data_IF_231658484833
#
_entry.id   IF_231658484833
#
_cell.length_a   1.000
_cell.length_b   1.000
_cell.length_c   1.000
_cell.angle_alpha   90.00
_cell.angle_beta   90.00
_cell.angle_gamma   90.00
#
_symmetry.space_group_name_H-M   'P 1'
#
loop_
_entity.id
_entity.type
_entity.pdbx_description
1 polymer ?
#
# COMPACT_ATOMS: atom_id res chain seq x y z
N UNK A 1 18.09 5.48 16.92
CA UNK A 1 17.96 5.16 17.73
C UNK A 1 16.36 4.25 17.67
N UNK A 2 16.66 3.23 16.73
CA UNK A 2 15.03 2.51 16.62
C UNK A 2 14.14 2.50 17.59
N UNK A 3 12.97 2.73 18.35
CA UNK A 3 12.37 2.32 19.01
C UNK A 3 12.23 1.15 19.25
N UNK A 4 12.64 0.53 20.30
CA UNK A 4 12.45 -0.92 20.51
C UNK A 4 11.00 -1.18 21.28
N UNK A 5 9.59 -1.17 20.55
CA UNK A 5 8.13 -1.02 20.88
C UNK A 5 7.18 -0.85 19.97
N UNK A 6 5.78 -0.73 20.02
CA UNK A 6 5.05 -0.28 19.52
C UNK A 6 4.67 1.23 19.86
N UNK A 7 4.48 1.82 18.57
CA UNK A 7 3.88 3.12 19.50
C UNK A 7 2.63 3.41 19.79
N UNK A 8 2.54 4.89 20.20
CA UNK A 8 1.29 5.07 21.11
C UNK A 8 1.07 6.14 20.93
N UNK A 9 -0.21 6.67 21.24
CA UNK A 9 -0.91 8.42 21.11
C UNK A 9 0.13 9.41 21.57
N UNK A 10 0.73 9.51 22.30
CA UNK A 10 1.79 10.41 23.31
C UNK A 10 2.80 10.65 22.55
N UNK A 11 3.45 9.45 21.35
CA UNK A 11 4.82 9.77 20.96
C UNK A 11 4.63 10.45 19.98
N UNK A 12 5.25 11.05 19.21
CA UNK A 12 6.08 12.57 18.26
C UNK A 12 5.81 11.31 17.06
N UNK A 13 4.76 12.42 16.00
CA UNK A 13 5.05 12.26 14.72
C UNK A 13 6.81 12.03 13.98
N UNK A 14 7.20 13.07 14.73
CA UNK A 14 8.25 13.12 13.62
C UNK A 14 9.41 12.07 14.25
N UNK A 15 9.64 11.48 15.17
CA UNK A 15 10.09 10.57 15.79
C UNK A 15 9.57 9.22 14.79
N UNK A 16 8.27 9.02 15.11
CA UNK A 16 8.18 7.94 14.36
C UNK A 16 8.75 7.96 12.83
N UNK A 17 8.45 8.93 12.25
CA UNK A 17 9.18 8.77 10.44
C UNK A 17 10.72 9.53 10.58
N UNK A 18 11.02 9.42 11.85
CA UNK A 18 12.53 9.54 11.69
C UNK A 18 13.52 8.01 12.22
N UNK A 19 11.88 7.11 12.76
CA UNK A 19 13.11 5.82 12.78
C UNK A 19 12.33 4.65 12.09
N UNK A 20 10.79 5.37 11.13
CA UNK A 20 10.66 4.60 10.48
C UNK A 20 10.65 5.34 8.83
N UNK A 21 11.23 5.71 8.01
CA UNK A 21 11.22 6.49 6.63
C UNK A 21 10.01 5.77 6.02
N UNK A 22 9.67 4.53 5.81
CA UNK A 22 8.20 4.29 4.96
C UNK A 22 7.48 4.47 5.23
N UNK A 23 7.14 4.82 6.63
CA UNK A 23 5.85 5.80 7.33
C UNK A 23 5.42 6.92 6.53
N UNK A 24 6.19 7.53 6.25
CA UNK A 24 5.80 8.82 4.82
C UNK A 24 4.65 8.57 3.97
N UNK A 25 4.87 7.09 3.64
CA UNK A 25 3.81 6.21 2.79
C UNK A 25 2.56 5.96 3.63
N UNK A 26 2.36 5.64 4.49
CA UNK A 26 1.36 5.39 5.33
C UNK A 26 0.74 6.57 5.51
N UNK A 27 1.29 7.59 6.00
CA UNK A 27 0.46 9.12 6.32
C UNK A 27 0.22 9.56 4.73
N UNK A 28 0.89 9.71 3.44
CA UNK A 28 0.09 9.89 2.33
C UNK A 28 -1.56 9.27 2.50
N UNK A 29 -1.18 8.48 2.69
CA UNK A 29 -2.42 7.55 2.30
C UNK A 29 -3.78 8.32 3.68
N UNK A 30 -3.18 8.45 4.57
CA UNK A 30 -4.85 8.95 5.49
C UNK A 30 -4.42 10.45 5.26
N UNK A 31 -4.17 10.93 4.52
CA UNK A 31 -4.13 12.51 3.90
C UNK A 31 -3.39 13.06 5.16
N UNK A 32 -2.42 12.78 5.56
CA UNK A 32 -1.04 13.33 6.95
C UNK A 32 -0.27 13.89 5.96
N UNK A 33 -0.21 15.19 5.40
CA UNK A 33 0.84 15.89 5.40
C UNK A 33 2.01 16.34 6.45
N UNK A 34 3.52 16.14 5.72
CA UNK A 34 4.61 16.97 7.01
C UNK A 34 4.36 18.10 7.24
N UNK A 35 4.73 18.33 8.47
CA UNK A 35 4.52 19.41 9.18
C UNK A 35 4.35 19.78 10.25
N UNK A 36 4.30 18.99 10.93
CA UNK A 36 3.17 18.92 12.51
C UNK A 36 4.72 19.81 13.42
N UNK A 37 5.12 20.03 13.77
CA UNK A 37 6.04 20.49 14.77
C UNK A 37 6.38 19.09 15.59
N UNK A 38 6.40 19.83 17.20
CA UNK A 38 6.51 18.40 18.01
C UNK A 38 5.31 17.63 18.33
N UNK A 39 4.31 17.80 17.61
CA UNK A 39 3.10 17.13 17.59
C UNK A 39 3.14 15.54 18.19
N UNK A 40 2.26 14.97 19.00
CA UNK A 40 2.03 14.00 18.99
C UNK A 40 1.35 12.95 17.79
N UNK A 41 1.12 11.90 17.69
CA UNK A 41 0.14 11.09 17.39
C UNK A 41 -0.51 11.33 16.67
N UNK A 42 -1.67 11.53 18.37
CA UNK A 42 -2.61 12.11 18.80
C UNK A 42 -3.21 13.33 18.15
N UNK A 43 -2.54 13.92 18.41
CA UNK A 43 -2.98 15.54 18.25
C UNK A 43 -3.22 15.72 16.04
N UNK A 44 -1.75 14.78 15.87
CA UNK A 44 -2.05 15.07 14.02
C UNK A 44 -3.29 14.25 13.71
N UNK A 45 -3.71 13.36 14.31
CA UNK A 45 -4.59 12.06 14.17
C UNK A 45 -5.58 12.88 13.68
N UNK A 46 -6.11 13.74 15.04
CA UNK A 46 -7.15 14.19 15.22
C UNK A 46 -7.56 15.82 14.34
N UNK A 47 -6.13 16.62 14.24
CA UNK A 47 -6.20 17.36 13.21
C UNK A 47 -6.14 17.37 11.72
N UNK A 48 -6.00 16.18 11.57
CA UNK A 48 -6.18 15.88 9.60
C UNK A 48 -7.76 14.61 9.98
N UNK A 49 -8.17 14.61 11.23
CA UNK A 49 -9.73 14.02 11.17
C UNK A 49 -9.61 12.26 10.72
N UNK A 50 -8.47 11.56 11.22
CA UNK A 50 -8.16 10.42 11.04
C UNK A 50 -8.13 9.79 12.16
N UNK A 51 -9.49 8.52 12.32
CA UNK A 51 -9.49 7.73 13.32
C UNK A 51 -7.79 6.93 14.00
N UNK A 52 -7.57 7.18 15.01
CA UNK A 52 -6.06 6.92 15.77
C UNK A 52 -5.93 5.64 16.18
N UNK A 53 -7.24 5.15 16.22
CA UNK A 53 -7.07 3.57 16.45
C UNK A 53 -6.84 2.93 15.12
N UNK A 54 -7.41 3.15 13.49
CA UNK A 54 -6.89 2.76 12.78
C UNK A 54 -5.74 3.48 12.28
N UNK A 55 -4.90 4.62 12.13
CA UNK A 55 -3.22 4.82 12.29
C UNK A 55 -2.51 3.77 13.33
N UNK A 56 -2.76 4.13 14.38
CA UNK A 56 -1.95 2.85 15.58
C UNK A 56 -1.89 1.75 14.92
N UNK A 57 -2.76 0.99 14.70
CA UNK A 57 -3.23 -0.45 14.11
C UNK A 57 -2.49 -0.76 12.78
N UNK A 58 -2.07 0.23 11.99
CA UNK A 58 -1.62 0.40 10.49
C UNK A 58 -0.15 0.84 10.95
N UNK A 59 0.43 1.33 11.42
CA UNK A 59 1.85 1.51 11.94
C UNK A 59 2.16 0.55 12.45
N UNK A 60 1.81 0.05 13.65
CA UNK A 60 2.32 -1.25 14.33
C UNK A 60 2.03 -2.42 13.59
N UNK A 61 1.20 -2.72 12.80
CA UNK A 61 1.20 -4.28 12.30
C UNK A 61 2.50 -3.95 11.14
N UNK A 62 2.55 -2.69 10.72
CA UNK A 62 4.09 -2.69 9.26
C UNK A 62 5.28 -2.61 10.01
N UNK A 63 5.14 -2.53 11.71
CA UNK A 63 6.54 -2.07 12.44
C UNK A 63 7.06 -3.62 13.07
N UNK A 64 5.80 -4.28 13.67
CA UNK A 64 6.01 -5.50 14.26
C UNK A 64 5.68 -6.61 13.12
N UNK A 65 5.36 -6.25 12.37
CA UNK A 65 4.72 -7.64 11.59
C UNK A 65 3.84 -8.59 12.16
N UNK A 66 2.94 -7.88 13.47
CA UNK A 66 1.95 -9.09 14.37
C UNK A 66 0.87 -8.00 14.23
N UNK A 67 -0.16 -8.32 14.28
CA UNK A 67 -1.51 -8.08 14.66
C UNK A 67 -1.54 -7.98 16.05
N UNK A 68 -1.85 -6.84 16.54
CA UNK A 68 -2.71 -6.28 18.14
C UNK A 68 -4.65 -6.45 17.61
N UNK A 69 -4.52 -7.86 18.73
CA UNK A 69 -5.75 -8.62 18.28
C UNK A 69 -6.70 -7.83 19.81
N UNK A 70 -6.24 -6.47 19.99
CA UNK A 70 -6.61 -5.80 21.24
C UNK A 70 -6.96 -4.45 20.70
N UNK A 71 -6.24 -3.87 19.47
CA UNK A 71 -6.94 -2.53 18.75
C UNK A 71 -8.03 -3.14 18.06
N UNK A 72 -8.37 -1.63 17.97
CA UNK A 72 -10.41 -1.66 17.17
C UNK A 72 -9.98 -0.77 16.61
N UNK A 73 -9.63 -1.03 15.37
CA UNK A 73 -9.39 -0.24 14.16
C UNK A 73 -10.79 0.12 13.81
N UNK A 74 -10.95 1.09 13.15
CA UNK A 74 -12.21 1.61 12.15
C UNK A 74 -12.29 1.00 10.62
N UNK A 75 -13.40 0.29 10.28
CA UNK A 75 -13.32 -0.38 8.96
C UNK A 75 -13.48 0.50 7.74
N UNK A 76 -14.26 1.85 8.21
CA UNK A 76 -14.10 2.71 7.31
C UNK A 76 -12.92 3.63 7.14
N UNK A 77 -12.03 4.15 8.20
CA UNK A 77 -11.11 4.76 7.97
C UNK A 77 -10.35 3.33 7.05
N UNK A 78 -9.70 2.27 7.66
CA UNK A 78 -9.29 1.34 6.64
C UNK A 78 -9.47 1.31 5.04
N UNK A 79 -11.10 0.96 4.93
CA UNK A 79 -11.62 1.42 3.80
C UNK A 79 -10.85 2.59 2.82
N UNK A 80 -10.75 4.05 3.59
CA UNK A 80 -9.92 4.70 2.84
C UNK A 80 -8.56 5.04 2.94
N UNK A 81 -8.21 4.35 3.30
CA UNK A 81 -6.93 4.46 4.02
C UNK A 81 -6.16 3.45 2.26
N UNK A 82 -7.14 2.12 2.09
CA UNK A 82 -6.71 1.37 1.19
C UNK A 82 -7.03 2.04 -0.63
N UNK A 83 -8.50 2.67 -0.12
CA UNK A 83 -8.84 3.55 -1.49
C UNK A 83 -7.49 4.28 -1.85
N UNK A 84 -7.12 5.29 -1.13
CA UNK A 84 -5.93 6.18 -1.46
C UNK A 84 -5.14 5.43 -1.49
N UNK A 85 -4.56 4.10 -1.33
CA UNK A 85 -3.31 3.68 -1.21
C UNK A 85 -3.43 3.04 -3.42
N UNK A 86 -4.87 3.01 -3.44
CA UNK A 86 -4.71 2.52 -5.00
C UNK A 86 -4.32 3.59 -5.96
N UNK A 87 -4.89 5.13 -5.40
CA UNK A 87 -4.82 6.08 -6.14
C UNK A 87 -3.74 6.53 -6.20
N UNK A 88 -3.10 6.63 -5.23
CA UNK A 88 -1.20 6.53 -5.42
C UNK A 88 -0.54 5.72 -6.45
N UNK A 89 -0.90 4.54 -6.19
CA UNK A 89 -0.23 3.46 -7.02
C UNK A 89 -0.10 3.68 -8.97
N UNK A 90 -1.32 3.91 -8.92
CA UNK A 90 -2.12 3.74 -10.28
C UNK A 90 -1.91 5.48 -10.99
N UNK A 91 -2.13 6.29 -10.14
CA UNK A 91 -2.04 7.98 -10.55
C UNK A 91 -0.92 8.54 -10.73
N UNK A 92 0.21 8.09 -9.87
CA UNK A 92 1.03 8.82 -9.57
C UNK A 92 2.74 8.18 -9.67
N UNK A 93 2.69 6.91 -8.75
CA UNK A 93 3.86 6.31 -8.41
C UNK A 93 4.09 5.66 -9.73
N UNK A 94 3.29 4.73 -10.08
CA UNK A 94 3.57 3.98 -11.27
C UNK A 94 3.86 4.78 -12.36
N UNK A 95 2.63 5.83 -13.16
CA UNK A 95 3.52 6.21 -14.05
C UNK A 95 4.71 7.60 -13.91
N UNK A 96 5.35 8.13 -12.33
CA UNK A 96 6.50 8.36 -12.33
C UNK A 96 7.37 7.62 -12.67
N UNK A 97 7.34 6.23 -12.17
CA UNK A 97 8.34 5.44 -12.66
C UNK A 97 8.43 4.93 -14.17
N UNK A 98 7.56 5.16 -14.84
CA UNK A 98 7.19 5.04 -16.22
C UNK A 98 8.07 6.34 -17.04
N UNK A 99 7.70 7.42 -16.39
CA UNK A 99 8.35 8.43 -16.74
C UNK A 99 10.11 8.57 -16.87
N UNK A 100 10.34 7.76 -15.82
CA UNK A 100 11.60 7.96 -15.38
C UNK A 100 12.55 6.57 -16.48
N UNK A 101 11.66 5.97 -16.76
CA UNK A 101 12.39 4.18 -17.34
C UNK A 101 12.29 5.24 -18.93
N UNK A 102 11.86 6.13 -19.27
CA UNK A 102 11.27 6.81 -20.36
C UNK A 102 12.85 7.35 -20.82
N UNK A 103 12.95 8.68 -19.97
CA UNK A 103 14.16 9.27 -19.49
C UNK A 103 15.57 8.31 -19.63
N UNK A 104 15.99 6.91 -19.25
CA UNK A 104 16.89 5.96 -19.07
C UNK A 104 17.18 5.35 -20.27
N UNK A 105 15.82 4.95 -20.69
CA UNK A 105 16.18 3.85 -21.62
C UNK A 105 15.87 4.80 -22.85
N UNK A 106 16.98 5.59 -23.55
CA UNK A 106 16.49 6.00 -24.59
C UNK A 106 16.38 5.70 -26.20
N UNK A 107 16.88 4.56 -26.31
CA UNK A 107 17.03 3.82 -27.68
C UNK A 107 15.73 3.27 -27.68
N UNK A 108 14.98 3.62 -28.39
CA UNK A 108 12.89 2.98 -28.52
C UNK A 108 13.60 2.09 -29.59
N UNK A 109 14.52 1.51 -30.66
CA UNK A 109 14.79 0.72 -31.58
C UNK A 109 15.23 -0.61 -30.82
N UNK A 110 15.77 -0.32 -29.53
CA UNK A 110 16.51 -1.65 -28.89
C UNK A 110 15.36 -2.48 -28.58
N UNK A 111 15.91 -3.75 -28.95
CA UNK A 111 14.57 -4.91 -28.79
C UNK A 111 14.58 -5.35 -27.17
N UNK A 112 15.76 -4.86 -26.41
CA UNK A 112 15.54 -5.24 -25.17
C UNK A 112 14.77 -4.02 -24.01
N UNK A 113 15.56 -3.16 -24.72
CA UNK A 113 14.08 -1.56 -24.71
C UNK A 113 12.75 -2.33 -24.44
N UNK A 114 12.35 -2.15 -26.05
CA UNK A 114 10.75 -2.78 -25.96
C UNK A 114 10.20 -3.98 -25.00
N UNK A 115 11.31 -4.87 -24.74
CA UNK A 115 10.76 -5.58 -23.74
C UNK A 115 10.42 -5.64 -22.26
N UNK A 116 11.74 -4.46 -22.08
CA UNK A 116 11.19 -3.85 -20.58
C UNK A 116 9.98 -2.97 -20.63
N UNK A 117 9.69 -2.22 -21.62
CA UNK A 117 8.41 -0.96 -21.82
C UNK A 117 7.29 -2.17 -21.71
N UNK A 118 7.16 -3.27 -22.85
CA UNK A 118 6.68 -4.30 -22.69
C UNK A 118 6.19 -4.93 -21.46
N UNK A 119 6.90 -5.03 -20.58
CA UNK A 119 6.69 -6.36 -19.39
C UNK A 119 6.30 -5.03 -18.24
N UNK A 120 6.79 -4.18 -18.17
CA UNK A 120 6.37 -2.62 -17.01
C UNK A 120 4.98 -2.57 -18.04
N UNK A 121 4.24 -2.73 -19.00
CA UNK A 121 2.72 -2.59 -19.12
C UNK A 121 1.56 -3.00 -18.64
N UNK A 122 2.54 -4.46 -19.24
CA UNK A 122 1.55 -5.87 -18.57
C UNK A 122 1.68 -6.19 -17.16
N UNK A 123 2.60 -5.29 -16.40
CA UNK A 123 2.58 -5.52 -15.17
C UNK A 123 1.75 -3.87 -14.08
N UNK A 124 1.95 -3.11 -14.97
CA UNK A 124 0.83 -2.27 -14.78
C UNK A 124 -0.71 -2.36 -14.52
N UNK A 125 -0.96 -2.51 -16.21
CA UNK A 125 -2.11 -3.80 -16.38
C UNK A 125 -2.78 -4.77 -15.20
N UNK A 126 -1.83 -5.26 -14.58
CA UNK A 126 -2.38 -6.43 -13.53
C UNK A 126 -2.37 -5.69 -12.19
N UNK A 127 -1.55 -4.36 -11.88
CA UNK A 127 -2.10 -4.14 -10.82
C UNK A 127 -3.13 -3.31 -10.62
N UNK A 128 -3.50 -2.73 -12.14
CA UNK A 128 -4.71 -1.93 -12.40
C UNK A 128 -6.18 -3.04 -12.24
N UNK A 129 -5.97 -4.00 -12.60
CA UNK A 129 -7.07 -5.20 -12.76
C UNK A 129 -6.89 -5.76 -11.29
N UNK A 130 -6.32 -6.22 -10.38
CA UNK A 130 -6.17 -6.32 -9.04
C UNK A 130 -7.11 -5.18 -8.21
N UNK A 131 -6.49 -3.96 -8.60
CA UNK A 131 -7.44 -2.97 -7.25
C UNK A 131 -8.59 -2.84 -7.83
N UNK A 132 -9.54 -2.61 -9.24
CA UNK A 132 -10.32 -2.65 -9.46
C UNK A 132 -11.30 -3.67 -9.22
N UNK A 133 -10.72 -5.25 -9.34
CA UNK A 133 -11.80 -5.78 -8.55
C UNK A 133 -11.70 -5.37 -7.23
N UNK A 134 -10.52 -4.97 -6.19
CA UNK A 134 -11.44 -4.73 -5.54
C UNK A 134 -12.31 -3.56 -4.91
N UNK A 135 -12.08 -2.00 -5.74
CA UNK A 135 -13.13 -1.34 -5.92
C UNK A 135 -14.84 -1.23 -6.00
N UNK A 136 -14.67 -2.39 -7.12
CA UNK A 136 -16.25 -3.18 -8.11
C UNK A 136 -16.56 -3.57 -7.33
N UNK A 137 -15.87 -4.99 -6.78
CA UNK A 137 -16.25 -5.84 -5.87
C UNK A 137 -16.21 -6.23 -4.73
N UNK A 138 -15.13 -6.12 -3.94
CA UNK A 138 -14.32 -6.05 -2.70
C UNK A 138 -15.13 -5.01 -1.56
N UNK A 139 -14.71 -3.86 -1.88
CA UNK A 139 -14.77 -2.59 -1.47
C UNK A 139 -16.82 -2.51 -1.12
N UNK A 140 -17.40 -2.41 -2.36
CA UNK A 140 -18.78 -2.09 -2.13
C UNK A 140 -19.77 -3.39 -1.02
N UNK A 141 -18.96 -4.64 -1.62
CA UNK A 141 -19.41 -5.85 -0.31
C UNK A 141 -18.97 -5.21 0.97
N UNK A 142 -17.89 -4.79 1.30
CA UNK A 142 -17.56 -4.36 3.03
C UNK A 142 -18.42 -3.38 3.39
N UNK A 143 -18.93 -2.49 2.19
CA UNK A 143 -19.47 -1.69 2.68
C UNK A 143 -21.06 -2.11 2.96
N UNK A 144 -21.72 -2.58 2.40
CA UNK A 144 -22.78 -3.82 2.65
C UNK A 144 -22.71 -4.19 3.86
N UNK A 145 -21.90 -4.91 4.25
CA UNK A 145 -21.76 -5.44 5.79
C UNK A 145 -21.92 -4.67 6.73
N UNK A 146 -20.98 -3.60 6.17
CA UNK A 146 -21.31 -2.07 7.37
C UNK A 146 -22.63 -1.92 7.22
N UNK A 147 -23.60 -2.30 6.50
CA UNK A 147 -24.62 -1.42 6.67
C UNK A 147 -26.22 -2.45 7.21
N UNK A 148 -25.07 -3.56 7.66
CA UNK A 148 -25.89 -4.73 8.16
C UNK A 148 -26.53 -5.94 7.30
N UNK A 149 -26.15 -5.10 5.70
CA UNK A 149 -26.69 -6.44 4.66
C UNK A 149 -25.97 -7.11 4.05
N UNK A 150 -26.10 -8.24 3.98
CA UNK A 150 -25.34 -9.65 3.38
C UNK A 150 -25.63 -9.50 1.64
N UNK A 151 -24.71 -9.10 1.03
CA UNK A 151 -25.54 -9.03 -0.72
C UNK A 151 -24.55 -10.37 -1.39
N UNK A 152 -25.73 -11.03 -1.38
CA UNK A 152 -25.57 -12.60 -2.60
C UNK A 152 -24.39 -13.44 -1.75
N UNK A 153 -24.06 -14.29 -2.39
CA UNK A 153 -23.14 -15.41 -2.12
C UNK A 153 -21.86 -14.96 -1.98
N UNK A 154 -21.26 -13.57 -2.18
CA UNK A 154 -20.27 -13.15 -1.96
C UNK A 154 -19.48 -13.23 -0.78
N UNK A 155 -18.42 -13.58 -0.52
CA UNK A 155 -17.68 -13.49 1.06
C UNK A 155 -15.93 -13.20 1.00
N UNK A 156 -15.45 -12.68 1.84
CA UNK A 156 -14.29 -11.85 2.06
C UNK A 156 -12.96 -13.67 1.62
N UNK A 157 -13.30 -15.21 2.39
CA UNK A 157 -12.73 -15.83 1.71
C UNK A 157 -12.74 -16.14 0.04
N UNK A 158 -13.48 -14.98 -0.82
CA UNK A 158 -13.32 -15.43 -2.25
C UNK A 158 -12.44 -14.68 -2.88
N UNK A 159 -12.43 -13.19 -2.01
CA UNK A 159 -10.81 -12.05 -2.33
C UNK A 159 -9.69 -13.35 -1.60
N UNK A 160 -9.86 -13.97 -0.21
CA UNK A 160 -8.18 -14.14 0.05
C UNK A 160 -7.77 -15.58 -1.18
N UNK A 161 -8.64 -16.50 -1.36
CA UNK A 161 -8.12 -17.49 -2.69
C UNK A 161 -7.59 -16.54 -3.92
N UNK A 162 -8.08 -15.34 -4.30
CA UNK A 162 -7.71 -14.87 -5.24
C UNK A 162 -6.90 -14.05 -5.79
N UNK A 163 -6.64 -13.33 -4.22
CA UNK A 163 -5.48 -12.41 -3.50
C UNK A 163 -3.72 -13.07 -4.20
N UNK A 164 -3.91 -12.26 -5.38
CA UNK A 164 -2.20 -12.48 -5.75
C UNK A 164 -1.10 -11.41 -5.60
N UNK A 165 0.00 -12.22 -5.15
CA UNK A 165 1.23 -11.75 -5.21
C UNK A 165 1.79 -10.50 -6.16
N UNK A 166 0.84 -9.14 -6.54
CA UNK A 166 1.24 -8.16 -7.71
C UNK A 166 2.66 -8.07 -7.53
N UNK A 167 3.22 -7.50 -6.33
CA UNK A 167 4.51 -6.94 -5.70
C UNK A 167 5.87 -7.87 -6.79
N UNK A 168 5.60 -9.35 -6.71
CA UNK A 168 6.79 -10.14 -7.17
C UNK A 168 7.25 -9.93 -8.52
N UNK A 169 6.15 -9.52 -9.30
CA UNK A 169 6.94 -9.19 -10.81
C UNK A 169 7.73 -8.14 -10.90
N UNK A 170 7.53 -6.98 -9.90
CA UNK A 170 8.62 -5.82 -10.13
C UNK A 170 9.97 -5.95 -9.56
N UNK A 171 9.63 -7.62 -8.72
CA UNK A 171 11.52 -7.90 -8.95
C UNK A 171 12.10 -8.70 -10.00
N UNK A 172 11.02 -9.18 -10.85
CA UNK A 172 11.89 -9.32 -12.08
C UNK A 172 12.44 -8.43 -13.14
N UNK A 173 11.76 -7.09 -12.88
CA UNK A 173 11.59 -6.31 -14.04
C UNK A 173 13.29 -5.64 -13.27
N UNK A 174 13.64 -5.83 -12.05
CA UNK A 174 14.48 -4.89 -11.22
C UNK A 174 15.83 -5.69 -11.63
N UNK A 175 15.41 -7.32 -11.54
CA UNK A 175 16.57 -8.20 -12.54
C UNK A 175 16.93 -8.09 -13.33
N UNK A 176 15.98 -7.95 -14.70
CA UNK A 176 16.24 -7.36 -16.07
C UNK A 176 17.40 -6.06 -15.65
N UNK A 177 16.87 -4.97 -15.22
CA UNK A 177 17.89 -3.90 -15.49
C UNK A 177 19.18 -3.94 -14.72
N UNK A 178 18.88 -4.55 -13.87
CA UNK A 178 20.14 -4.35 -12.82
C UNK A 178 21.41 -5.55 -13.71
N UNK A 179 21.08 -6.73 -13.97
CA UNK A 179 21.91 -7.82 -15.08
C UNK A 179 21.83 -7.00 -16.52
N UNK A 180 20.86 -6.80 -17.25
CA UNK A 180 21.33 -6.76 -18.70
C UNK A 180 21.35 -5.16 -19.32
N UNK A 181 21.21 -4.55 -18.48
CA UNK A 181 21.09 -2.92 -18.98
C UNK A 181 22.46 -1.97 -18.75
N UNK A 182 23.20 -1.63 -19.38
CA UNK A 182 24.44 -1.44 -19.07
C UNK A 182 24.41 0.04 -19.94
N UNK A 183 24.53 1.10 -19.17
CA UNK A 183 24.11 2.76 -19.74
C UNK A 183 25.38 3.58 -18.55
N UNK A 184 25.42 4.64 -19.94
CA UNK A 184 26.27 5.37 -19.28
C UNK A 184 25.76 6.56 -18.29
N UNK A 185 24.39 6.57 -17.96
CA UNK A 185 23.75 7.36 -16.93
C UNK A 185 23.54 6.60 -15.66
N UNK A 186 24.41 5.86 -15.10
CA UNK A 186 24.12 5.35 -13.73
C UNK A 186 23.30 5.98 -12.85
N UNK A 187 23.39 7.29 -12.67
CA UNK A 187 22.80 7.90 -11.79
C UNK A 187 21.37 7.67 -12.05
N UNK A 188 20.55 8.32 -13.00
CA UNK A 188 19.34 8.29 -13.00
C UNK A 188 18.66 6.76 -13.30
N UNK A 189 19.77 5.76 -13.70
CA UNK A 189 19.16 4.37 -13.36
C UNK A 189 19.07 3.95 -12.31
N UNK A 190 19.76 4.13 -11.43
CA UNK A 190 19.85 4.09 -9.85
C UNK A 190 18.62 4.39 -9.27
N UNK A 191 18.52 5.99 -9.36
CA UNK A 191 17.11 6.52 -9.44
C UNK A 191 16.01 6.17 -9.66
N UNK A 192 15.76 5.62 -10.97
CA UNK A 192 14.53 4.59 -10.67
C UNK A 192 14.60 3.53 -10.48
N UNK A 193 15.83 2.29 -10.33
CA UNK A 193 15.68 1.31 -9.35
C UNK A 193 15.58 1.70 -8.25
N UNK A 194 15.82 2.61 -7.50
CA UNK A 194 15.13 2.99 -5.82
C UNK A 194 13.91 3.26 -5.87
N UNK A 195 13.19 4.04 -7.19
CA UNK A 195 11.51 4.10 -7.21
C UNK A 195 11.30 2.29 -7.49
N UNK A 196 11.74 1.70 -8.11
CA UNK A 196 11.21 0.33 -8.31
C UNK A 196 10.92 -0.55 -7.05
N UNK A 197 12.32 0.03 -6.26
CA UNK A 197 12.34 -0.72 -4.75
C UNK A 197 11.24 -0.80 -4.19
N UNK A 198 11.12 0.98 -3.43
CA UNK A 198 10.47 1.36 -2.99
C UNK A 198 9.00 1.33 -3.31
N UNK A 199 8.65 1.20 -4.41
CA UNK A 199 7.47 0.95 -4.78
C UNK A 199 7.03 -0.72 -4.89
N UNK A 200 8.18 -1.88 -5.18
CA UNK A 200 7.88 -2.93 -4.30
C UNK A 200 7.29 -3.07 -3.16
N UNK A 201 8.11 -2.61 -2.27
CA UNK A 201 7.58 -2.58 -0.35
C UNK A 201 6.47 -2.13 0.08
N UNK A 202 6.18 -0.84 -0.82
CA UNK A 202 4.75 -0.10 -0.55
C UNK A 202 3.46 -1.31 -1.11
N UNK A 203 3.30 -1.50 -2.36
CA UNK A 203 2.67 -2.85 -2.21
C UNK A 203 2.82 -3.89 -1.70
N UNK A 204 3.94 -4.53 -1.30
CA UNK A 204 3.78 -6.01 -0.14
C UNK A 204 3.31 -4.97 0.99
N UNK A 205 3.28 -3.98 1.47
CA UNK A 205 3.37 -3.54 3.04
C UNK A 205 1.31 -3.45 2.76
N UNK A 206 1.01 -3.01 1.55
CA UNK A 206 -0.71 -3.02 1.46
C UNK A 206 -1.26 -4.18 1.32
N UNK A 207 -0.32 -5.49 0.81
CA UNK A 207 -1.27 -6.27 0.48
C UNK A 207 -0.79 -7.37 2.27
N UNK A 208 0.01 -6.91 2.54
CA UNK A 208 0.02 -7.06 4.20
C UNK A 208 -0.69 -6.29 4.97
N UNK A 209 -1.26 -5.29 5.10
CA UNK A 209 -2.64 -4.73 5.68
C UNK A 209 -3.80 -5.76 5.24
N UNK A 210 -4.02 -5.54 4.03
CA UNK A 210 -5.22 -6.51 3.69
C UNK A 210 -5.31 -7.95 4.02
N UNK A 211 -4.26 -8.60 3.77
CA UNK A 211 -4.26 -9.93 4.32
C UNK A 211 -4.48 -10.10 5.87
N UNK A 212 -3.59 -9.28 6.80
CA UNK A 212 -3.74 -9.13 8.14
C UNK A 212 -4.34 -8.54 9.23
N UNK A 213 -5.14 -7.21 8.44
CA UNK A 213 -5.77 -6.08 8.85
C UNK A 213 -6.95 -6.36 8.63
N UNK A 214 -7.03 -5.86 7.13
CA UNK A 214 -8.40 -6.13 6.27
C UNK A 214 -9.26 -6.91 6.55
N UNK A 215 -9.03 -8.27 5.82
CA UNK A 215 -9.46 -9.78 5.31
C UNK A 215 -10.21 -10.04 7.11
N UNK A 216 -9.46 -9.86 8.33
CA UNK A 216 -9.79 -10.48 9.42
C UNK A 216 -10.53 -9.45 9.82
N UNK A 217 -10.70 -7.98 9.83
CA UNK A 217 -11.60 -7.62 10.22
C UNK A 217 -13.79 -7.54 9.72
N UNK A 218 -13.16 -7.58 8.48
CA UNK A 218 -14.27 -8.52 7.08
C UNK A 218 -14.78 -10.00 7.87
N UNK A 219 -13.98 -10.71 7.72
CA UNK A 219 -14.30 -12.10 8.36
C UNK A 219 -15.27 -12.40 9.86
N UNK A 220 -15.17 -11.25 10.57
CA UNK A 220 -15.65 -10.67 12.01
C UNK A 220 -16.59 -10.44 12.09
N UNK A 221 -16.52 -9.16 10.92
CA UNK A 221 -17.90 -8.63 10.35
C UNK A 221 -19.20 -9.44 10.03
N UNK A 222 -18.67 -9.93 9.42
CA UNK A 222 -19.80 -11.22 8.28
C UNK A 222 -20.14 -12.29 9.39
N UNK A 223 -19.42 -12.39 10.40
CA UNK A 223 -20.08 -13.49 11.76
C UNK A 223 -21.15 -12.84 12.08
N UNK A 224 -20.85 -11.44 12.52
CA UNK A 224 -21.36 -10.25 13.49
C UNK A 224 -22.83 -10.52 12.54
N UNK A 225 -22.74 -10.19 11.53
CA UNK A 225 -24.14 -9.99 10.28
C UNK A 225 -24.93 -11.26 10.56
N UNK A 226 -24.48 -12.29 10.67
CA UNK A 226 -25.19 -13.73 11.06
C UNK A 226 -26.09 -14.00 12.12
N UNK A 227 -25.57 -13.37 12.73
CA UNK A 227 -25.89 -13.86 14.11
C UNK A 227 -27.26 -12.75 14.40
N UNK A 228 -27.37 -11.73 13.59
CA UNK A 228 -28.72 -10.37 13.25
C UNK A 228 -29.83 -11.42 13.15
#
# INVERSE_FOLDING_TARGET
MYKLGKYTSSDSMSDLICDNYPMLFVMSRFGISPGFGEKSISQVCRMNKVDENTFLAVVNLLISSKRDTTANPSLPCLLEYLQNSHSHFLDFRLPSIRQKLLAVLDDRNDKAVKAIFRFYDEYVEQVHTHMAYEEDTVFPYVRSLLSGTKQGDYSIRTFCRQHDNIESKLSELKNILIKYYPTGKADELNSVLFDIFVCAQDLASHNFIEDNLFVPMISQLELNVRKQ
#
